data_IF_375941490562
#
_entry.id   IF_375941490562
#
_cell.length_a   1.000
_cell.length_b   1.000
_cell.length_c   1.000
_cell.angle_alpha   90.00
_cell.angle_beta   90.00
_cell.angle_gamma   90.00
#
_symmetry.space_group_name_H-M   'P 1'
#
loop_
_entity.id
_entity.type
_entity.pdbx_description
1 polymer ?
#
# COMPACT_ATOMS: atom_id res chain seq x y z
N UNK A 1 -2.82 -28.50 18.19
CA UNK A 1 -2.34 -27.19 18.32
C UNK A 1 -2.99 -26.29 17.11
N UNK A 2 -3.82 -25.68 17.24
CA UNK A 2 -4.31 -24.64 15.97
C UNK A 2 -4.19 -23.02 15.90
N UNK A 3 -3.88 -23.19 14.78
CA UNK A 3 -2.95 -21.65 14.54
C UNK A 3 -4.58 -20.43 14.77
N UNK A 4 -5.48 -21.01 15.35
CA UNK A 4 -6.53 -20.33 15.65
C UNK A 4 -5.84 -19.26 17.09
N UNK A 5 -5.51 -19.26 17.62
CA UNK A 5 -4.68 -18.45 18.92
C UNK A 5 -3.97 -16.91 19.24
N UNK A 6 -3.64 -16.38 17.33
CA UNK A 6 -3.25 -15.24 17.48
C UNK A 6 -3.36 -14.51 16.34
N UNK A 7 -4.71 -14.01 16.42
CA UNK A 7 -4.84 -13.40 15.62
C UNK A 7 -4.18 -12.33 14.73
N UNK A 8 -3.77 -11.91 15.59
CA UNK A 8 -2.71 -10.47 15.22
C UNK A 8 -1.51 -10.69 14.87
N UNK A 9 -1.08 -12.05 14.80
CA UNK A 9 0.15 -12.42 14.35
C UNK A 9 -0.11 -12.39 12.58
N UNK A 10 -1.24 -13.55 12.59
CA UNK A 10 -2.04 -13.84 10.94
C UNK A 10 -2.13 -12.08 10.63
N UNK A 11 -2.69 -11.27 10.68
CA UNK A 11 -3.20 -9.87 10.64
C UNK A 11 -1.69 -9.44 10.48
N UNK A 12 -0.43 -9.41 11.07
CA UNK A 12 1.24 -8.89 10.86
C UNK A 12 1.76 -9.60 10.04
N UNK A 13 1.64 -10.84 10.14
CA UNK A 13 2.34 -11.83 8.62
C UNK A 13 1.44 -11.17 7.57
N UNK A 14 0.28 -11.25 7.29
CA UNK A 14 -0.24 -11.10 5.94
C UNK A 14 -0.22 -9.58 5.54
N UNK A 15 0.22 -8.80 6.51
CA UNK A 15 0.71 -7.21 6.43
C UNK A 15 2.07 -7.01 5.58
N UNK A 16 2.59 -7.73 6.44
CA UNK A 16 4.25 -7.94 6.13
C UNK A 16 4.36 -8.61 4.92
N UNK A 17 3.66 -9.31 4.18
CA UNK A 17 3.89 -10.19 3.06
C UNK A 17 3.00 -9.32 1.92
N UNK A 18 2.48 -8.99 2.08
CA UNK A 18 1.67 -7.10 0.86
C UNK A 18 2.55 -6.36 0.80
N UNK A 19 3.17 -5.80 1.63
CA UNK A 19 4.26 -4.89 2.08
C UNK A 19 5.65 -4.60 1.34
N UNK A 20 6.10 -6.54 1.37
CA UNK A 20 7.06 -7.40 0.56
C UNK A 20 6.75 -6.84 -1.10
N UNK A 21 5.43 -7.38 -1.54
CA UNK A 21 4.96 -7.64 -2.71
C UNK A 21 4.68 -6.23 -3.11
N UNK A 22 4.96 -5.26 -2.11
CA UNK A 22 4.39 -3.91 -3.03
C UNK A 22 5.86 -2.94 -2.60
N UNK A 23 6.95 -3.22 -1.69
CA UNK A 23 7.66 -2.64 -1.88
C UNK A 23 9.01 -3.59 -3.21
N UNK A 24 8.37 -4.92 -3.54
CA UNK A 24 9.60 -4.70 -4.49
C UNK A 24 8.87 -4.55 -6.32
N UNK A 25 7.77 -3.97 -6.15
CA UNK A 25 6.90 -3.62 -6.97
C UNK A 25 7.47 -2.16 -7.80
N UNK A 26 7.07 -1.55 -6.55
CA UNK A 26 6.98 -0.06 -6.77
C UNK A 26 8.76 0.41 -6.27
N UNK A 27 9.66 -0.22 -5.50
CA UNK A 27 10.80 0.51 -4.97
C UNK A 27 12.17 -0.36 -5.87
N UNK A 28 12.16 -1.48 -5.83
CA UNK A 28 13.16 -2.44 -6.47
C UNK A 28 13.40 -2.44 -8.19
N UNK A 29 11.94 -2.82 -8.63
CA UNK A 29 12.19 -2.89 -10.06
C UNK A 29 12.47 -1.41 -10.59
N UNK A 30 11.57 -0.46 -10.51
CA UNK A 30 12.58 0.57 -10.80
C UNK A 30 13.78 1.41 -10.61
N UNK A 31 13.94 0.85 -9.80
CA UNK A 31 15.70 1.22 -9.20
C UNK A 31 16.66 0.28 -10.12
N UNK A 32 15.89 -0.82 -10.95
CA UNK A 32 16.73 -1.18 -11.81
C UNK A 32 16.86 -1.06 -13.05
N UNK A 33 15.00 -1.06 -13.15
CA UNK A 33 15.36 -0.11 -14.80
C UNK A 33 14.79 0.72 -15.28
N UNK A 34 14.43 1.84 -14.18
CA UNK A 34 13.94 3.27 -15.01
C UNK A 34 15.90 4.63 -14.85
N UNK A 35 15.63 4.45 -15.50
CA UNK A 35 17.30 6.12 -15.96
C UNK A 35 16.15 6.98 -15.90
N UNK A 36 16.36 7.90 -14.87
CA UNK A 36 15.61 9.43 -14.84
C UNK A 36 16.61 10.03 -16.21
N UNK A 37 15.30 10.88 -16.57
CA UNK A 37 15.47 11.81 -17.70
C UNK A 37 16.30 11.20 -18.91
N UNK A 38 16.28 9.79 -19.18
CA UNK A 38 16.62 8.75 -20.30
C UNK A 38 15.44 8.03 -20.45
N UNK A 39 14.78 8.26 -21.50
CA UNK A 39 13.71 7.91 -22.20
C UNK A 39 14.00 6.54 -22.85
N UNK A 40 15.36 6.27 -23.64
CA UNK A 40 15.61 5.10 -24.82
C UNK A 40 16.21 3.49 -23.96
N UNK A 41 17.39 4.55 -22.68
CA UNK A 41 17.97 3.62 -21.66
C UNK A 41 16.65 3.14 -20.77
N UNK A 42 15.45 4.03 -20.10
CA UNK A 42 14.64 2.94 -19.57
C UNK A 42 13.90 1.86 -20.38
N UNK A 43 12.99 2.57 -21.39
CA UNK A 43 12.71 1.85 -22.69
C UNK A 43 13.53 0.24 -23.09
N UNK A 44 15.03 0.64 -22.95
CA UNK A 44 15.94 0.03 -23.31
C UNK A 44 15.63 -2.02 -22.72
N UNK A 45 15.91 -0.55 -21.29
CA UNK A 45 16.06 -1.81 -19.94
C UNK A 45 14.68 -2.83 -19.92
N UNK A 46 13.57 -1.91 -20.23
CA UNK A 46 12.36 -3.05 -19.67
C UNK A 46 12.38 -3.68 -20.82
N UNK A 47 12.55 -3.16 -22.25
CA UNK A 47 12.52 -4.85 -22.80
C UNK A 47 13.71 -5.46 -23.08
N UNK A 48 14.89 -5.39 -22.43
CA UNK A 48 15.40 -6.58 -21.92
C UNK A 48 15.53 -7.15 -20.76
N UNK A 49 14.65 -6.84 -20.03
CA UNK A 49 13.96 -7.61 -19.05
C UNK A 49 12.74 -7.48 -18.64
N UNK A 50 11.95 -7.84 -19.84
CA UNK A 50 10.46 -8.09 -19.57
C UNK A 50 9.48 -8.88 -18.46
N UNK A 51 10.07 -10.04 -18.40
CA UNK A 51 9.52 -10.46 -16.93
C UNK A 51 10.24 -10.01 -15.88
N UNK A 52 10.57 -9.03 -15.43
CA UNK A 52 11.02 -8.64 -14.36
C UNK A 52 9.95 -7.41 -14.12
N UNK A 53 10.03 -6.34 -15.53
CA UNK A 53 8.69 -5.88 -15.24
C UNK A 53 7.66 -6.02 -15.41
N UNK A 54 7.14 -7.85 -15.83
CA UNK A 54 5.80 -8.21 -15.86
C UNK A 54 5.76 -8.69 -14.44
N UNK A 55 6.74 -9.24 -13.76
CA UNK A 55 6.53 -9.87 -12.17
C UNK A 55 5.78 -8.31 -11.11
N UNK A 56 6.69 -7.25 -11.57
CA UNK A 56 6.38 -6.12 -10.89
C UNK A 56 4.97 -5.59 -10.69
N UNK A 57 4.40 -6.08 -12.28
CA UNK A 57 3.10 -5.52 -12.34
C UNK A 57 2.00 -6.32 -11.66
N UNK A 58 2.52 -7.48 -12.14
CA UNK A 58 1.47 -9.11 -11.13
C UNK A 58 1.74 -8.76 -9.47
N UNK A 59 3.38 -8.29 -9.10
CA UNK A 59 3.59 -7.99 -7.52
C UNK A 59 2.88 -6.98 -7.36
N UNK A 60 2.34 -6.05 -8.08
CA UNK A 60 1.89 -4.77 -7.21
C UNK A 60 0.35 -5.35 -7.20
N UNK A 61 -0.57 -5.41 -8.31
CA UNK A 61 -2.08 -6.57 -8.44
C UNK A 61 -2.03 -7.03 -7.21
N UNK A 62 -0.83 -7.81 -6.78
CA UNK A 62 -1.54 -9.21 -6.03
C UNK A 62 -1.05 -8.22 -4.50
N UNK A 63 -0.46 -7.56 -4.34
CA UNK A 63 0.21 -6.70 -3.26
C UNK A 63 -1.23 -5.80 -2.73
N UNK A 64 -1.94 -5.10 -4.03
CA UNK A 64 -3.24 -4.31 -3.80
C UNK A 64 -4.41 -5.03 -2.95
N UNK A 65 -4.68 -6.24 -4.17
CA UNK A 65 -5.40 -7.20 -3.59
C UNK A 65 -5.86 -8.12 -2.30
N UNK A 66 -4.28 -8.44 -2.07
CA UNK A 66 -4.28 -8.44 -0.79
C UNK A 66 -3.89 -8.13 0.84
N UNK A 67 -4.28 -6.33 0.13
CA UNK A 67 -5.00 -5.54 0.95
C UNK A 67 -5.82 -5.63 1.35
N UNK A 68 -7.06 -6.01 0.97
CA UNK A 68 -8.28 -6.17 1.25
C UNK A 68 -7.95 -6.69 2.23
N UNK A 69 -7.48 -7.81 2.25
CA UNK A 69 -7.47 -9.48 3.79
C UNK A 69 -7.14 -8.52 4.61
N UNK A 70 -5.39 -8.02 4.17
CA UNK A 70 -4.92 -7.28 5.49
C UNK A 70 -5.96 -6.17 6.45
N UNK A 71 -6.58 -5.79 5.72
CA UNK A 71 -7.68 -4.36 6.01
C UNK A 71 -8.81 -5.18 7.07
N UNK A 72 -9.62 -6.60 6.27
CA UNK A 72 -10.17 -7.05 6.79
C UNK A 72 -9.86 -8.06 8.58
N UNK A 73 -8.17 -8.72 8.37
CA UNK A 73 -7.96 -8.65 9.17
C UNK A 73 -7.71 -8.06 10.69
N UNK A 74 -7.45 -6.82 10.24
CA UNK A 74 -7.23 -5.73 11.35
C UNK A 74 -8.30 -5.30 11.73
N UNK A 75 -9.38 -5.46 10.88
CA UNK A 75 -10.79 -5.17 10.95
C UNK A 75 -11.53 -5.91 12.32
N UNK A 76 -11.05 -7.46 12.18
CA UNK A 76 -11.60 -8.50 12.98
C UNK A 76 -11.24 -8.34 13.86
N UNK A 77 -9.62 -8.18 14.18
CA UNK A 77 -8.61 -7.64 15.12
C UNK A 77 -9.01 -6.49 16.16
N UNK A 78 -9.63 -5.40 15.63
CA UNK A 78 -10.14 -4.09 16.09
C UNK A 78 -11.22 -3.71 16.41
N UNK A 79 -12.27 -4.39 15.57
CA UNK A 79 -13.75 -3.89 15.56
C UNK A 79 -14.38 -4.26 16.94
N UNK A 80 -13.89 -4.62 18.01
CA UNK A 80 -14.03 -4.99 19.39
C UNK A 80 -13.79 -3.85 20.29
N UNK A 81 -12.83 -2.80 20.12
CA UNK A 81 -12.46 -1.14 20.11
C UNK A 81 -13.54 -0.28 19.57
N UNK A 82 -13.98 -0.15 18.83
CA UNK A 82 -15.09 0.39 17.87
C UNK A 82 -15.62 -0.14 16.38
N UNK A 83 -16.73 -0.50 16.05
CA UNK A 83 -17.07 -0.85 14.77
C UNK A 83 -16.95 -0.17 13.90
N UNK A 84 -17.48 1.01 14.34
CA UNK A 84 -17.68 2.40 13.26
C UNK A 84 -16.26 2.66 12.32
N UNK A 85 -15.16 3.12 13.37
CA UNK A 85 -14.06 3.24 13.23
C UNK A 85 -12.96 2.32 12.21
N UNK A 86 -13.65 0.99 12.84
CA UNK A 86 -12.89 -0.76 11.67
C UNK A 86 -13.67 -0.43 10.58
N UNK A 87 -14.75 -0.42 10.59
CA UNK A 87 -15.74 -0.42 8.92
C UNK A 87 -15.04 0.93 8.31
N UNK A 88 -14.85 2.45 8.76
CA UNK A 88 -14.01 3.05 8.03
C UNK A 88 -12.75 2.95 7.74
N UNK A 89 -11.96 2.44 8.49
CA UNK A 89 -10.54 2.19 8.20
C UNK A 89 -10.57 1.32 6.88
N UNK A 90 -11.36 0.18 6.87
CA UNK A 90 -11.51 -0.94 5.61
C UNK A 90 -12.23 0.09 4.34
N UNK A 91 -13.30 0.64 4.70
CA UNK A 91 -13.31 1.09 3.48
C UNK A 91 -12.75 1.97 2.68
N UNK A 92 -11.87 2.98 3.69
CA UNK A 92 -10.77 4.45 2.84
C UNK A 92 -10.08 3.20 2.24
N UNK A 93 -8.89 1.92 2.79
CA UNK A 93 -8.14 1.51 1.95
C UNK A 93 -8.96 0.61 0.75
N UNK A 94 -9.85 0.19 0.61
CA UNK A 94 -10.49 -0.75 -0.23
C UNK A 94 -10.92 0.26 -0.87
N UNK A 95 -10.84 1.77 -1.18
CA UNK A 95 -11.49 2.76 -2.12
C UNK A 95 -10.16 2.77 -3.00
N UNK A 96 -8.85 2.94 -1.88
CA UNK A 96 -7.72 2.70 -3.07
C UNK A 96 -7.21 1.88 -3.71
N UNK A 97 -7.58 0.67 -3.91
CA UNK A 97 -7.43 -0.64 -4.51
C UNK A 97 -7.77 -0.46 -5.72
N UNK A 98 -8.80 0.10 -6.12
CA UNK A 98 -9.47 -0.11 -7.76
C UNK A 98 -8.52 1.18 -8.07
N UNK A 99 -8.20 2.18 -7.84
CA UNK A 99 -7.25 3.06 -8.67
C UNK A 99 -6.54 2.91 -8.72
N UNK A 100 -5.69 1.85 -7.50
CA UNK A 100 -4.37 0.79 -8.29
C UNK A 100 -3.98 0.16 -9.19
N UNK A 101 -5.50 -0.20 -9.38
CA UNK A 101 -5.74 -1.42 -10.36
C UNK A 101 -5.59 -0.96 -12.04
N UNK A 102 -6.31 0.36 -11.87
CA UNK A 102 -6.60 1.24 -12.82
C UNK A 102 -4.94 2.06 -13.15
N UNK A 103 -4.17 2.42 -12.44
CA UNK A 103 -2.93 2.89 -12.39
C UNK A 103 -1.56 1.99 -12.85
N UNK A 104 -2.55 0.78 -12.60
CA UNK A 104 -1.35 -0.22 -13.30
C UNK A 104 -1.81 -0.37 -14.59
N UNK A 105 -2.54 -0.01 -15.41
CA UNK A 105 -2.50 -0.11 -17.06
C UNK A 105 -1.45 1.29 -18.03
N UNK A 106 -1.41 2.17 -16.90
CA UNK A 106 -0.04 3.17 -17.30
C UNK A 106 1.09 1.90 -17.19
N UNK A 107 1.50 1.00 -16.27
CA UNK A 107 2.59 0.10 -16.44
C UNK A 107 2.55 -0.24 -17.64
N UNK A 108 1.38 -1.04 -18.24
CA UNK A 108 1.12 -1.90 -19.05
C UNK A 108 1.28 -1.23 -20.51
N UNK A 109 0.95 -0.31 -20.47
CA UNK A 109 1.08 0.74 -22.06
C UNK A 109 2.37 0.71 -21.89
N UNK A 110 3.24 1.12 -21.00
CA UNK A 110 4.80 1.61 -20.80
C UNK A 110 5.65 0.06 -21.47
N UNK A 111 4.92 -0.58 -21.20
CA UNK A 111 5.65 -2.02 -21.71
C UNK A 111 5.37 -2.34 -22.47
N UNK A 112 4.12 -2.06 -23.61
CA UNK A 112 3.49 -2.04 -25.05
C UNK A 112 4.27 -1.55 -25.88
N UNK A 113 4.67 0.08 -25.01
CA UNK A 113 5.53 0.74 -26.10
C UNK A 113 6.60 0.51 -26.21
N UNK A 114 7.40 -0.08 -24.98
CA UNK A 114 8.46 -0.10 -25.04
C UNK A 114 9.17 -1.45 -25.88
N UNK A 115 8.27 -2.60 -25.91
CA UNK A 115 8.22 -3.39 -26.84
C UNK A 115 8.22 -3.14 -28.25
N UNK A 116 7.68 -2.52 -28.62
CA UNK A 116 7.22 -2.23 -30.03
C UNK A 116 5.81 -2.80 -30.58
N UNK A 117 4.88 -2.67 -30.46
CA UNK A 117 3.65 -3.90 -30.75
C UNK A 117 3.55 -3.59 -32.32
N UNK A 118 2.97 -4.73 -32.88
CA UNK A 118 3.30 -4.36 -34.76
C UNK A 118 2.18 -3.25 -34.80
N UNK A 119 1.08 -2.66 -34.34
CA UNK A 119 0.25 -1.92 -34.33
C UNK A 119 0.91 -0.05 -34.40
N UNK A 120 2.12 0.19 -33.68
CA UNK A 120 3.12 0.66 -33.26
C UNK A 120 3.92 1.23 -34.59
N UNK A 121 4.19 0.38 -35.50
CA UNK A 121 5.24 0.38 -36.01
C UNK A 121 4.78 2.02 -36.60
N UNK A 122 3.63 3.06 -36.59
CA UNK A 122 3.75 4.21 -37.20
C UNK A 122 4.43 5.03 -36.43
N UNK A 123 4.92 4.91 -35.26
CA UNK A 123 6.12 5.66 -34.31
C UNK A 123 6.91 5.19 -34.39
N UNK A 124 7.99 6.64 -35.22
CA UNK A 124 9.48 6.03 -34.57
C UNK A 124 9.83 5.03 -32.99
N UNK A 125 11.10 4.98 -33.13
CA UNK A 125 11.55 4.16 -31.54
C UNK A 125 12.09 5.73 -30.04
N UNK A 126 11.96 6.55 -31.10
CA UNK A 126 12.40 7.94 -30.03
C UNK A 126 11.13 8.15 -29.68
N UNK A 127 10.29 8.19 -30.38
CA UNK A 127 8.84 8.61 -30.08
C UNK A 127 8.37 7.75 -29.25
N UNK A 128 8.28 6.52 -29.25
CA UNK A 128 7.62 5.26 -28.64
C UNK A 128 8.41 5.57 -27.07
N UNK A 129 9.77 5.74 -27.15
CA UNK A 129 10.36 5.70 -25.62
C UNK A 129 9.87 6.29 -24.97
N UNK A 130 9.82 8.15 -25.51
CA UNK A 130 9.33 8.96 -24.62
C UNK A 130 7.95 9.04 -24.28
N UNK A 131 7.23 8.05 -25.00
CA UNK A 131 5.80 7.78 -24.59
C UNK A 131 5.58 6.65 -23.55
N UNK A 132 6.57 6.04 -23.69
CA UNK A 132 7.02 4.94 -22.29
C UNK A 132 7.24 5.90 -21.41
N UNK A 133 8.27 6.29 -21.05
CA UNK A 133 8.56 7.52 -20.43
C UNK A 133 7.02 8.02 -19.85
N UNK A 134 6.55 8.86 -20.79
CA UNK A 134 5.23 9.34 -19.95
C UNK A 134 4.18 8.91 -19.48
N UNK A 135 4.21 7.80 -19.85
CA UNK A 135 3.31 6.36 -18.98
C UNK A 135 3.52 6.19 -17.38
N UNK A 136 5.47 5.68 -17.16
CA UNK A 136 5.88 5.34 -16.37
C UNK A 136 5.94 6.59 -15.03
N UNK A 137 6.30 7.99 -16.03
CA UNK A 137 5.83 8.95 -15.12
C UNK A 137 4.02 9.29 -14.62
N UNK A 138 3.54 8.91 -15.25
CA UNK A 138 2.18 9.16 -14.92
C UNK A 138 1.42 8.04 -14.04
N UNK A 139 2.39 6.82 -14.00
CA UNK A 139 2.11 5.59 -12.95
C UNK A 139 2.67 6.02 -11.73
N UNK A 140 3.59 7.13 -12.00
CA UNK A 140 4.04 7.48 -10.51
C UNK A 140 3.19 8.52 -9.80
N UNK A 141 2.93 9.56 -10.57
CA UNK A 141 1.45 10.57 -10.17
C UNK A 141 0.07 9.73 -9.90
N UNK A 142 -0.29 8.55 -10.51
CA UNK A 142 -1.25 7.76 -9.77
C UNK A 142 -1.29 7.45 -8.30
N UNK A 143 -0.04 7.23 -8.16
CA UNK A 143 0.29 6.95 -6.72
C UNK A 143 0.26 7.81 -5.84
N UNK A 144 0.70 9.19 -6.18
CA UNK A 144 -0.23 10.98 -5.40
C UNK A 144 -1.60 10.18 -5.27
N UNK A 145 -2.12 10.27 -6.08
CA UNK A 145 -3.51 9.97 -5.79
C UNK A 145 -4.09 8.59 -5.00
N UNK A 146 -3.30 7.54 -4.85
CA UNK A 146 -3.77 6.44 -3.78
C UNK A 146 -2.90 6.69 -2.48
N UNK A 147 -2.11 7.72 -2.62
CA UNK A 147 -1.49 8.36 -1.19
C UNK A 147 -2.46 9.33 -0.15
N UNK A 148 -3.09 9.59 -0.71
CA UNK A 148 -4.37 10.37 -0.45
C UNK A 148 -5.51 9.45 1.16
N UNK A 149 -5.64 8.49 -0.03
CA UNK A 149 -6.36 7.14 1.02
C UNK A 149 -5.68 6.12 1.97
N UNK A 150 -4.28 6.17 1.33
CA UNK A 150 -3.10 5.75 2.09
C UNK A 150 -2.77 6.22 3.31
N UNK A 151 -3.24 7.57 3.54
CA UNK A 151 -3.35 8.94 4.59
C UNK A 151 -4.33 8.79 5.32
N UNK A 152 -5.43 8.55 4.57
CA UNK A 152 -6.77 8.72 5.32
C UNK A 152 -7.70 7.36 5.82
N UNK A 153 -6.72 6.02 5.47
CA UNK A 153 -6.88 4.58 6.58
C UNK A 153 -6.51 4.84 7.79
N UNK A 154 -5.20 5.40 7.46
CA UNK A 154 -4.47 5.47 8.88
C UNK A 154 -4.77 6.45 10.51
N UNK A 155 -5.80 7.50 9.96
CA UNK A 155 -6.65 8.25 10.93
C UNK A 155 -7.65 6.97 11.92
N UNK A 156 -8.43 5.93 11.53
CA UNK A 156 -8.86 5.45 12.42
C UNK A 156 -7.94 4.20 12.91
N UNK A 157 -7.12 4.11 11.92
CA UNK A 157 -6.29 3.00 12.21
C UNK A 157 -5.55 3.37 13.70
N UNK A 158 -5.15 4.64 13.56
CA UNK A 158 -4.20 4.85 14.51
C UNK A 158 -4.95 5.11 15.87
N UNK A 159 -6.31 5.71 15.67
CA UNK A 159 -7.13 5.91 16.52
C UNK A 159 -8.00 4.64 17.09
N UNK A 160 -7.81 3.55 16.92
CA UNK A 160 -8.49 2.22 16.95
C UNK A 160 -7.61 2.04 18.21
N UNK A 161 -5.94 1.57 17.13
CA UNK A 161 -4.43 0.89 18.25
C UNK A 161 -4.76 2.34 19.40
N UNK A 162 -4.99 3.61 19.07
CA UNK A 162 -5.04 4.24 21.01
C UNK A 162 -5.33 3.78 21.97
N UNK A 163 -6.67 3.64 21.25
CA UNK A 163 -7.97 2.98 22.07
C UNK A 163 -7.97 1.96 22.58
N UNK A 164 -7.36 0.43 21.71
CA UNK A 164 -7.33 -1.00 21.84
C UNK A 164 -6.79 -0.89 23.24
N UNK A 165 -5.70 -0.55 23.84
CA UNK A 165 -5.15 -1.30 24.93
C UNK A 165 -4.32 -2.22 25.06
N UNK A 166 -4.60 -2.99 24.00
CA UNK A 166 -3.54 -4.35 23.86
C UNK A 166 -2.53 -4.16 23.09
N UNK A 167 -2.92 -2.63 22.15
CA UNK A 167 -1.34 -2.35 21.44
C UNK A 167 -0.85 -1.06 22.26
N UNK A 168 0.40 -1.15 21.72
CA UNK A 168 1.52 0.05 22.14
C UNK A 168 0.70 1.11 21.80
N UNK A 169 0.05 2.52 22.73
CA UNK A 169 -0.32 3.72 22.10
C UNK A 169 0.59 4.72 21.20
N UNK A 170 1.66 4.64 21.47
CA UNK A 170 2.66 5.02 20.48
C UNK A 170 2.68 5.15 19.27
N UNK A 171 2.16 3.69 18.90
CA UNK A 171 1.84 3.16 17.45
C UNK A 171 0.87 3.68 17.03
N UNK A 172 -0.13 3.60 17.83
CA UNK A 172 -1.51 4.52 17.48
C UNK A 172 -1.37 6.06 16.91
N UNK A 173 -0.42 6.85 18.23
CA UNK A 173 -0.37 8.32 17.56
C UNK A 173 0.89 8.24 16.48
N UNK A 174 2.34 7.76 16.11
CA UNK A 174 2.82 7.18 14.92
C UNK A 174 2.18 7.15 13.89
N UNK A 175 1.20 6.20 13.67
CA UNK A 175 0.08 5.89 12.45
C UNK A 175 -0.41 7.33 11.92
N UNK A 176 -0.88 7.95 13.23
CA UNK A 176 -1.85 9.23 12.46
C UNK A 176 -0.64 10.02 12.49
N UNK A 177 0.39 10.19 12.49
CA UNK A 177 1.65 11.22 11.97
C UNK A 177 2.19 10.62 10.52
N UNK A 178 1.84 8.87 9.98
CA UNK A 178 2.16 8.64 8.83
C UNK A 178 1.28 9.13 8.34
N UNK A 179 0.07 8.89 8.73
CA UNK A 179 -1.23 9.41 7.94
C UNK A 179 -1.11 10.86 7.44
N UNK A 180 -1.25 11.65 8.19
CA UNK A 180 -0.75 13.46 7.95
C UNK A 180 0.41 13.21 6.78
N UNK A 181 1.37 12.36 7.26
CA UNK A 181 2.51 12.42 6.10
C UNK A 181 2.47 12.43 4.70
N UNK A 182 1.29 11.18 4.39
CA UNK A 182 0.87 10.57 3.39
C UNK A 182 -0.18 11.86 2.47
N UNK A 183 -0.86 12.18 3.30
CA UNK A 183 -2.05 13.37 2.85
C UNK A 183 -1.52 14.22 2.56
N UNK A 184 -0.44 14.85 3.13
CA UNK A 184 0.56 16.09 2.68
C UNK A 184 1.44 15.60 1.67
N UNK A 185 1.86 14.50 1.07
CA UNK A 185 2.71 14.16 0.34
C UNK A 185 1.86 14.11 -0.63
N UNK A 186 0.60 13.30 -0.64
CA UNK A 186 -0.18 13.69 -1.85
C UNK A 186 -0.77 15.22 -2.64
N UNK A 187 -0.92 15.60 -1.34
CA UNK A 187 -1.24 16.93 -1.81
C UNK A 187 -0.05 18.16 -2.78
N UNK A 188 1.31 17.83 -1.99
CA UNK A 188 2.31 18.04 -2.34
C UNK A 188 2.47 18.13 -3.82
N UNK A 189 2.41 16.76 -4.69
CA UNK A 189 2.46 16.10 -5.68
C UNK A 189 1.63 16.57 -6.80
N UNK A 190 0.30 16.75 -6.12
CA UNK A 190 -0.58 17.18 -7.21
C UNK A 190 -0.48 18.69 -7.41
N UNK A 191 -0.36 19.81 -6.04
CA UNK A 191 -0.44 21.38 -6.03
C UNK A 191 1.05 21.77 -6.41
N UNK A 192 1.68 20.96 -5.96
CA UNK A 192 3.28 21.86 -5.81
C UNK A 192 4.28 20.58 -6.10
N UNK A 193 4.36 20.19 -7.28
CA UNK A 193 5.22 19.12 -7.59
C UNK A 193 6.88 19.37 -7.15
N UNK A 194 7.15 20.69 -7.28
CA UNK A 194 8.51 21.29 -7.30
C UNK A 194 9.20 20.90 -5.71
N UNK A 195 8.34 20.58 -4.56
CA UNK A 195 8.54 20.57 -3.54
C UNK A 195 8.42 18.48 -2.64
N UNK A 196 7.55 17.82 -4.06
CA UNK A 196 7.28 16.58 -3.64
C UNK A 196 8.64 15.66 -3.27
N UNK A 197 9.70 15.91 -3.42
CA UNK A 197 10.73 15.10 -2.88
C UNK A 197 11.20 15.46 -2.11
N UNK A 198 11.30 16.67 -1.52
CA UNK A 198 11.71 17.47 -0.26
C UNK A 198 10.96 16.88 0.74
N UNK A 199 9.57 16.76 0.70
CA UNK A 199 8.10 16.67 1.47
C UNK A 199 8.46 14.91 1.88
N UNK A 200 9.12 14.21 0.37
CA UNK A 200 9.42 12.70 0.81
C UNK A 200 10.28 12.53 1.73
N UNK A 201 11.49 13.05 1.36
CA UNK A 201 12.99 12.95 2.37
C UNK A 201 12.00 13.29 3.79
N UNK A 202 11.47 14.18 4.27
CA UNK A 202 11.02 15.09 5.51
C UNK A 202 9.97 14.10 6.08
N UNK A 203 9.19 13.52 5.47
CA UNK A 203 8.29 12.72 6.00
C UNK A 203 8.58 11.47 6.07
N UNK A 204 9.78 10.33 5.46
CA UNK A 204 10.59 9.28 5.83
C UNK A 204 10.39 8.48 7.48
N UNK A 205 10.46 9.72 8.20
CA UNK A 205 10.45 8.72 9.51
C UNK A 205 9.20 8.52 9.95
N UNK A 206 8.32 9.43 8.98
CA UNK A 206 6.67 9.01 9.42
C UNK A 206 6.40 7.62 9.01
N UNK A 207 6.42 7.37 7.98
CA UNK A 207 6.19 6.14 7.57
C UNK A 207 6.44 4.73 7.86
N UNK A 208 7.94 5.02 8.85
CA UNK A 208 8.18 3.88 9.57
C UNK A 208 6.76 3.52 10.52
N UNK A 209 5.89 4.29 10.92
CA UNK A 209 4.97 3.72 11.85
C UNK A 209 4.08 2.51 11.54
N UNK A 210 3.87 2.62 10.38
CA UNK A 210 3.30 0.87 9.75
C UNK A 210 4.26 0.14 10.13
N UNK A 211 5.50 0.22 9.56
CA UNK A 211 6.42 -0.86 9.35
C UNK A 211 6.57 -1.00 11.06
N UNK A 212 6.65 -0.86 12.09
CA UNK A 212 6.80 -0.84 13.75
C UNK A 212 5.26 -1.45 14.20
N UNK A 213 3.96 -0.76 13.51
CA UNK A 213 2.66 -1.69 13.44
C UNK A 213 3.10 -3.59 13.07
N UNK A 214 2.99 -3.54 11.97
CA UNK A 214 3.31 -4.95 11.42
C UNK A 214 4.66 -5.58 11.87
N UNK A 215 5.29 -5.29 11.83
CA UNK A 215 6.57 -6.02 13.14
C UNK A 215 6.06 -6.34 14.17
N UNK A 216 5.44 -5.54 14.86
CA UNK A 216 4.50 -5.58 16.41
C UNK A 216 3.78 -7.08 16.80
N UNK A 217 2.78 -6.37 15.38
CA UNK A 217 1.99 -7.72 15.40
C UNK A 217 2.65 -8.87 14.80
N UNK A 218 3.41 -8.93 13.81
CA UNK A 218 4.20 -9.88 14.05
C UNK A 218 5.11 -10.77 14.73
N UNK A 219 5.63 -10.20 16.03
CA UNK A 219 6.51 -10.39 16.99
C UNK A 219 5.68 -10.74 18.34
N UNK A 220 5.09 -9.89 18.49
CA UNK A 220 4.44 -9.60 19.81
C UNK A 220 2.93 -10.07 19.35
N UNK A 221 2.41 -10.42 18.66
CA UNK A 221 0.63 -10.28 18.31
C UNK A 221 0.15 -9.69 19.12
N UNK A 222 -1.10 -9.75 19.20
CA UNK A 222 -2.12 -8.86 19.55
C UNK A 222 -3.40 -10.05 19.75
N UNK A 223 -3.63 -10.02 20.95
CA UNK A 223 -4.40 -10.77 22.02
C UNK A 223 -5.56 -9.86 22.85
N UNK A 224 -6.48 -9.26 21.57
CA UNK A 224 -7.76 -8.61 22.38
C UNK A 224 -8.54 -9.55 23.72
N UNK A 225 -8.78 -8.67 24.82
CA UNK A 225 -9.89 -9.27 25.59
C UNK A 225 -11.05 -10.09 24.98
N UNK A 226 -11.07 -11.52 25.39
CA UNK A 226 -12.42 -12.40 24.91
C UNK A 226 -13.78 -11.38 24.94
N UNK A 227 -14.05 -11.48 23.88
CA UNK A 227 -15.19 -11.02 23.46
C UNK A 227 -15.90 -12.11 24.58
N UNK A 228 -16.77 -10.94 25.56
CA UNK A 228 -17.84 -11.46 26.94
C UNK A 228 -18.07 -13.30 26.58
N UNK A 229 -17.30 -14.05 27.18
CA UNK A 229 -18.05 -15.34 27.20
C UNK A 229 -19.46 -15.38 28.39
N UNK A 230 -19.34 -14.16 29.03
CA UNK A 230 -20.28 -13.92 29.74
C UNK A 230 -22.11 -13.85 29.12
N UNK A 231 -22.06 -14.02 27.74
CA UNK A 231 -23.35 -14.03 27.22
C UNK A 231 -23.86 -15.33 27.08
N UNK A 232 -22.82 -16.24 27.12
CA UNK A 232 -23.27 -17.70 26.48
C UNK A 232 -23.97 -18.64 28.16
N UNK A 233 -23.15 -17.80 29.44
CA UNK A 233 -23.92 -18.66 30.64
C UNK A 233 -25.38 -18.33 31.30
N UNK A 234 -25.96 -16.71 30.75
CA UNK A 234 -26.95 -16.64 31.26
C UNK A 234 -27.87 -17.46 30.37
N UNK A 235 -27.59 -17.61 29.55
CA UNK A 235 -28.75 -17.95 28.69
C UNK A 235 -29.39 -19.37 29.13
N UNK A 236 -28.00 -20.04 29.78
CA UNK A 236 -27.96 -21.81 30.54
C UNK A 236 -29.13 -21.44 31.65
N UNK A 237 -29.21 -20.82 32.44
CA UNK A 237 -29.71 -20.35 33.67
C UNK A 237 -31.16 -19.99 33.90
N UNK A 238 -32.17 -19.86 32.54
CA UNK A 238 -33.50 -19.45 32.49
C UNK A 238 -34.26 -20.59 32.16
#
# INVERSE_FOLDING_TARGET
MSSTKNTGRFAGLLYVLMSIAGFFAMAYVPSKLIVHGNATATANNISASETLFRLAIAGELIGQAGFIFVALALYDLLKGVNRRHASLMVTLIVVSIPIAFLNELNSIAALLLARGADFLSVFEKPQRDALAMLFLNLHGHGFGVCEIFWGLWLFPLGLLVYRSRFLPRFLGVWLVFAGVAWVILSLTGLLLPQYHDKVFTYAQPAFFGEIALMLWLVIKGARPPALDATASSSAAAR
#
